data_IF_722832152236
#
_entry.id   IF_722832152236
#
_cell.length_a   1.000
_cell.length_b   1.000
_cell.length_c   1.000
_cell.angle_alpha   90.00
_cell.angle_beta   90.00
_cell.angle_gamma   90.00
#
_symmetry.space_group_name_H-M   'P 1'
#
loop_
_entity.id
_entity.type
_entity.pdbx_description
1 polymer ?
#
# COMPACT_ATOMS: atom_id res chain seq x y z
N UNK A 1 -13.67 8.41 -12.43
CA UNK A 1 -13.02 9.46 -11.17
C UNK A 1 -12.56 8.86 -10.02
N UNK A 2 -13.17 7.89 -9.43
CA UNK A 2 -12.89 6.73 -8.25
C UNK A 2 -11.82 5.65 -8.55
N UNK A 3 -11.56 5.37 -9.84
CA UNK A 3 -10.58 4.06 -10.07
C UNK A 3 -9.19 5.25 -9.90
N UNK A 4 -8.91 6.48 -10.69
CA UNK A 4 -7.45 7.08 -10.92
C UNK A 4 -7.04 7.50 -9.66
N UNK A 5 -8.30 7.49 -8.40
CA UNK A 5 -7.66 7.94 -7.03
C UNK A 5 -6.82 6.52 -6.39
N UNK A 6 -8.08 5.32 -6.82
CA UNK A 6 -7.25 3.79 -6.69
C UNK A 6 -5.96 3.38 -6.94
N UNK A 7 -5.64 3.80 -8.51
CA UNK A 7 -4.75 3.66 -9.08
C UNK A 7 -3.55 4.67 -8.76
N UNK A 8 -3.49 5.78 -8.17
CA UNK A 8 -2.83 6.50 -7.53
C UNK A 8 -2.31 6.36 -5.95
N UNK A 9 -3.38 5.82 -5.13
CA UNK A 9 -3.24 5.22 -4.27
C UNK A 9 -2.15 3.60 -4.06
N UNK A 10 -2.00 2.71 -4.89
CA UNK A 10 -1.82 1.70 -5.45
C UNK A 10 -0.85 1.87 -5.98
N UNK A 11 0.29 2.91 -6.77
CA UNK A 11 1.39 3.78 -7.34
C UNK A 11 2.47 3.49 -6.30
N UNK A 12 1.47 4.35 -5.23
CA UNK A 12 2.24 5.28 -3.64
C UNK A 12 3.03 3.58 -3.09
N UNK A 13 1.56 2.71 -3.35
CA UNK A 13 2.05 2.11 -1.78
C UNK A 13 3.20 1.46 -2.43
N UNK A 14 2.94 0.78 -3.92
CA UNK A 14 4.07 0.45 -4.92
C UNK A 14 5.27 1.00 -4.37
N UNK A 15 5.74 2.14 -4.64
CA UNK A 15 7.08 3.06 -4.59
C UNK A 15 7.36 3.34 -3.03
N UNK A 16 6.50 2.76 -2.25
CA UNK A 16 6.56 3.10 -0.68
C UNK A 16 7.43 1.63 -0.53
N UNK A 17 6.73 0.88 -1.08
CA UNK A 17 7.26 -0.63 -0.56
C UNK A 17 8.76 -0.73 -1.05
N UNK A 18 8.93 -0.59 -2.80
CA UNK A 18 9.60 -1.09 -3.07
C UNK A 18 11.45 -0.15 -2.74
N UNK A 19 11.07 0.90 -2.15
CA UNK A 19 12.32 1.83 -1.83
C UNK A 19 12.53 1.69 -0.44
N UNK A 20 11.77 1.33 0.73
CA UNK A 20 11.43 1.06 1.83
C UNK A 20 11.57 -0.52 2.47
N UNK A 21 11.10 -1.58 1.41
CA UNK A 21 11.07 -2.66 1.78
C UNK A 21 9.96 -3.29 2.87
N UNK A 22 10.31 -4.39 3.71
CA UNK A 22 9.81 -4.59 4.89
C UNK A 22 9.57 -3.90 5.74
N UNK A 23 9.93 -2.85 6.51
CA UNK A 23 9.48 -1.29 7.50
C UNK A 23 8.23 -0.71 6.42
N UNK A 24 8.44 -0.80 5.28
CA UNK A 24 7.20 0.07 4.35
C UNK A 24 5.77 -0.98 4.49
N UNK A 25 5.86 -1.88 4.51
CA UNK A 25 5.03 -3.03 4.65
C UNK A 25 4.03 -2.87 6.07
N UNK A 26 5.05 -2.76 6.80
CA UNK A 26 4.45 -2.57 8.49
C UNK A 26 3.96 -1.38 8.70
N UNK A 27 4.81 -0.24 7.65
CA UNK A 27 4.04 1.24 7.96
C UNK A 27 2.42 1.06 7.37
N UNK A 28 2.43 0.29 5.86
CA UNK A 28 0.89 0.86 5.21
C UNK A 28 0.24 -0.71 5.83
N UNK A 29 0.69 -1.72 6.73
CA UNK A 29 -0.80 -2.01 7.34
C UNK A 29 -0.96 -1.72 8.15
N UNK A 30 -0.21 -0.58 9.06
CA UNK A 30 -0.52 0.41 10.26
C UNK A 30 -1.41 1.38 9.78
N UNK A 31 -1.41 1.58 8.04
CA UNK A 31 -2.19 3.16 8.03
C UNK A 31 -3.27 2.31 7.41
N UNK A 32 -3.35 1.08 6.67
CA UNK A 32 -4.81 0.50 6.45
C UNK A 32 -5.15 0.11 7.44
N UNK A 33 -4.83 -0.38 8.86
CA UNK A 33 -5.40 -0.11 9.72
C UNK A 33 -6.28 1.33 10.86
N UNK A 34 -6.24 2.01 9.86
CA UNK A 34 -6.08 3.85 10.40
C UNK A 34 -7.99 3.75 9.67
N UNK A 35 -8.18 3.15 8.97
CA UNK A 35 -9.89 3.46 8.11
C UNK A 35 -8.89 3.72 6.81
N UNK A 36 -7.92 4.02 6.50
CA UNK A 36 -7.49 4.42 5.18
C UNK A 36 -7.64 2.88 4.35
N UNK A 37 -8.98 3.04 2.98
CA UNK A 37 -8.79 1.68 2.49
C UNK A 37 -7.23 1.66 1.17
N UNK A 38 -6.65 0.81 2.14
CA UNK A 38 -5.55 0.22 1.02
C UNK A 38 -6.09 -0.81 0.31
N UNK A 39 -5.54 -1.25 -0.63
CA UNK A 39 -6.14 -2.63 -1.21
C UNK A 39 -4.99 -3.15 -1.18
N UNK A 40 -5.26 -4.19 0.07
CA UNK A 40 -4.13 -5.19 0.84
C UNK A 40 -4.00 -6.30 -0.45
N UNK A 41 -3.92 -6.62 -1.22
CA UNK A 41 -3.85 -7.12 -2.44
C UNK A 41 -2.73 -6.85 -3.28
N UNK A 42 -2.09 -5.54 -2.79
CA UNK A 42 -0.73 -5.00 -3.53
C UNK A 42 0.05 -4.92 -2.50
N UNK A 43 -0.22 -4.90 -1.09
CA UNK A 43 1.04 -5.59 -0.01
C UNK A 43 1.05 -6.67 0.25
N UNK A 44 0.08 -7.40 0.14
CA UNK A 44 0.65 -9.31 0.38
C UNK A 44 1.44 -9.66 -0.42
N UNK A 45 1.86 -9.72 -1.75
CA UNK A 45 2.91 -10.33 -2.55
C UNK A 45 4.01 -10.08 -2.46
N UNK A 46 4.53 -8.52 -1.25
CA UNK A 46 5.58 -8.24 -1.10
C UNK A 46 5.69 -8.46 0.42
N UNK A 47 5.24 -9.08 0.97
CA UNK A 47 5.05 -9.61 2.39
C UNK A 47 5.77 -11.45 2.96
N UNK A 48 5.69 -11.77 1.85
CA UNK A 48 6.38 -13.35 2.00
C UNK A 48 5.54 -13.74 1.19
#
# INVERSE_FOLDING_TARGET
>A
MLTSLVEMLGRFVIAVISQAGYPGIVLLMGIESACIPLPSEIIMPFSG
#
